data_IF_000622418779
#
_entry.id   IF_000622418779
#
_cell.length_a   1.000
_cell.length_b   1.000
_cell.length_c   1.000
_cell.angle_alpha   90.00
_cell.angle_beta   90.00
_cell.angle_gamma   90.00
#
_symmetry.space_group_name_H-M   'P 1'
#
loop_
_entity.id
_entity.type
_entity.pdbx_description
1 polymer ?
#
# COMPACT_ATOMS: atom_id res chain seq x y z
N UNK A 1 -3.65 12.76 -29.60
CA UNK A 1 -3.79 13.72 -28.95
C UNK A 1 -4.13 14.08 -28.02
N UNK A 2 -5.92 13.81 -27.84
CA UNK A 2 -6.80 13.75 -26.68
C UNK A 2 -6.53 13.22 -25.89
N UNK A 3 -6.47 11.45 -26.16
CA UNK A 3 -5.85 10.13 -25.29
C UNK A 3 -4.62 10.76 -24.52
N UNK A 4 -3.77 10.85 -24.93
CA UNK A 4 -2.05 11.39 -24.12
C UNK A 4 -2.37 12.30 -23.28
N UNK A 5 -3.21 13.37 -23.90
CA UNK A 5 -2.95 14.68 -22.69
C UNK A 5 -4.10 14.24 -21.44
N UNK A 6 -4.76 13.18 -21.69
CA UNK A 6 -5.56 12.95 -20.55
C UNK A 6 -5.11 12.12 -19.63
N UNK A 7 -4.02 10.83 -20.40
CA UNK A 7 -3.16 10.18 -19.83
C UNK A 7 -2.16 10.52 -18.68
N UNK A 8 -1.66 12.01 -19.58
CA UNK A 8 -0.66 12.92 -18.71
C UNK A 8 -1.50 13.72 -17.47
N UNK A 9 -2.52 13.96 -17.60
CA UNK A 9 -3.44 14.59 -16.83
C UNK A 9 -4.31 13.85 -15.30
N UNK A 10 -3.88 12.51 -15.92
CA UNK A 10 -4.64 11.42 -14.79
C UNK A 10 -3.23 11.02 -13.86
N UNK A 11 -2.31 10.91 -14.51
CA UNK A 11 -1.29 10.32 -14.13
C UNK A 11 -0.79 11.33 -13.46
N UNK A 12 -0.73 12.69 -13.62
CA UNK A 12 0.18 14.02 -12.82
C UNK A 12 -1.16 14.04 -11.58
N UNK A 13 -2.55 13.61 -11.17
CA UNK A 13 -3.25 13.68 -10.29
C UNK A 13 -3.07 13.16 -9.29
N UNK A 14 -2.30 11.53 -9.84
CA UNK A 14 -2.37 10.19 -9.08
C UNK A 14 -0.55 10.79 -8.36
N UNK A 15 0.01 10.98 -9.59
CA UNK A 15 1.30 11.78 -8.77
C UNK A 15 1.55 12.39 -7.42
N UNK A 16 0.42 13.53 -7.69
CA UNK A 16 0.56 14.61 -6.58
C UNK A 16 -0.46 14.05 -5.62
N UNK A 17 -1.11 12.97 -5.84
CA UNK A 17 -2.25 12.61 -4.92
C UNK A 17 -0.74 11.60 -4.09
N UNK A 18 -0.06 11.09 -4.35
CA UNK A 18 0.96 9.94 -3.67
C UNK A 18 1.73 10.73 -3.18
N UNK A 19 2.09 12.31 -3.32
CA UNK A 19 3.05 13.09 -3.05
C UNK A 19 3.07 13.15 -1.16
N UNK A 20 2.39 13.02 -0.31
CA UNK A 20 2.13 12.85 0.87
C UNK A 20 1.23 11.81 1.45
N UNK A 21 1.81 11.11 1.85
CA UNK A 21 0.76 9.95 2.95
C UNK A 21 -0.04 10.81 3.86
N UNK A 22 -1.03 9.57 3.66
CA UNK A 22 -2.21 10.51 4.96
C UNK A 22 -1.85 10.19 6.41
N UNK A 23 -2.65 10.76 6.88
CA UNK A 23 -3.23 11.07 8.51
C UNK A 23 -3.73 10.16 8.62
N UNK A 24 -3.71 8.95 10.00
CA UNK A 24 -4.43 7.88 10.33
C UNK A 24 -6.12 8.04 9.71
N UNK A 25 -6.78 9.15 10.64
CA UNK A 25 -8.56 9.32 9.73
C UNK A 25 -8.40 9.87 8.46
N UNK A 26 -7.64 9.86 7.40
CA UNK A 26 -7.97 9.93 6.45
C UNK A 26 -7.27 8.60 5.26
N UNK A 27 -7.01 7.71 6.15
CA UNK A 27 -6.51 6.46 5.47
C UNK A 27 -7.01 5.85 4.34
N UNK A 28 -8.76 5.55 4.67
CA UNK A 28 -9.07 4.78 4.13
C UNK A 28 -9.93 6.09 2.91
N UNK A 29 -10.55 6.80 2.76
CA UNK A 29 -10.48 7.99 1.75
C UNK A 29 -9.39 8.26 0.64
N UNK A 30 -8.29 8.52 1.08
CA UNK A 30 -7.11 8.14 0.72
C UNK A 30 -6.66 6.77 -0.70
N UNK A 31 -6.85 6.05 0.26
CA UNK A 31 -6.75 4.77 -0.78
C UNK A 31 -7.82 4.48 -1.92
N UNK A 32 -9.21 5.11 -1.42
CA UNK A 32 -10.33 5.10 -2.17
C UNK A 32 -9.52 6.39 -3.22
N UNK A 33 -9.05 7.28 -3.30
CA UNK A 33 -9.10 8.17 -4.16
C UNK A 33 -7.81 7.86 -5.03
N UNK A 34 -6.64 6.61 -4.37
CA UNK A 34 -5.66 6.62 -5.53
C UNK A 34 -6.16 4.91 -6.24
N UNK A 35 -7.07 4.47 -5.88
CA UNK A 35 -7.78 3.73 -6.84
C UNK A 35 -8.64 3.81 -7.67
N UNK A 36 -9.22 4.84 -7.51
CA UNK A 36 -10.37 5.70 -8.67
C UNK A 36 -9.26 6.46 -9.64
N UNK A 37 -8.19 6.49 -9.31
CA UNK A 37 -7.34 7.27 -10.07
C UNK A 37 -6.41 6.76 -10.75
N UNK A 38 -6.03 4.83 -10.27
CA UNK A 38 -5.50 4.34 -10.75
C UNK A 38 -6.41 3.41 -12.19
N UNK A 39 -7.74 3.30 -11.63
CA UNK A 39 -8.64 3.35 -12.62
C UNK A 39 -9.14 3.86 -13.38
N UNK A 40 -9.23 4.88 -13.46
CA UNK A 40 -9.33 6.05 -14.58
C UNK A 40 -8.29 6.22 -15.44
N UNK A 41 -6.31 6.13 -14.58
CA UNK A 41 -5.46 6.16 -15.71
C UNK A 41 -5.37 4.79 -16.45
N UNK A 42 -6.34 3.27 -15.80
CA UNK A 42 -5.98 2.04 -16.82
C UNK A 42 -6.92 2.18 -17.75
N UNK A 43 -7.73 2.51 -17.79
CA UNK A 43 -9.45 3.02 -18.93
C UNK A 43 -8.40 3.75 -19.86
N UNK A 44 -7.97 4.82 -19.78
CA UNK A 44 -6.78 5.97 -20.80
C UNK A 44 -6.23 5.10 -21.29
N UNK A 45 -5.31 4.81 -20.30
CA UNK A 45 -3.85 3.24 -20.85
C UNK A 45 -4.93 2.22 -22.07
N UNK A 46 -5.89 1.68 -21.79
CA UNK A 46 -6.18 0.58 -22.58
C UNK A 46 -6.43 1.48 -23.86
N UNK A 47 -7.23 2.58 -23.75
CA UNK A 47 -7.96 2.61 -24.94
C UNK A 47 -6.19 3.33 -26.00
N UNK A 48 -5.50 3.90 -25.55
CA UNK A 48 -4.28 4.47 -25.92
C UNK A 48 -3.64 3.06 -26.76
N UNK A 49 -3.45 2.02 -25.78
CA UNK A 49 -2.91 0.33 -26.43
C UNK A 49 -3.84 0.32 -27.60
N UNK A 50 -5.34 0.19 -27.64
CA UNK A 50 -6.09 0.06 -29.19
C UNK A 50 -5.62 0.99 -29.94
N UNK A 51 -5.69 2.03 -29.46
CA UNK A 51 -5.22 2.69 -30.71
C UNK A 51 -3.89 2.80 -31.66
N UNK A 52 -3.46 1.68 -31.05
CA UNK A 52 -1.79 1.61 -31.45
C UNK A 52 -0.84 2.42 -31.06
N UNK A 53 -0.79 2.89 -29.55
CA UNK A 53 0.32 4.17 -28.95
C UNK A 53 1.34 3.36 -28.78
N UNK A 54 2.30 4.36 -29.53
CA UNK A 54 3.61 3.74 -29.22
C UNK A 54 4.58 4.86 -28.58
N UNK A 55 5.37 4.41 -27.73
CA UNK A 55 6.37 5.47 -26.90
C UNK A 55 7.10 6.05 -28.14
N UNK A 56 7.20 7.49 -28.23
CA UNK A 56 8.51 7.80 -29.05
C UNK A 56 9.26 9.39 -28.13
N UNK A 57 10.20 8.64 -27.94
CA UNK A 57 11.37 9.63 -27.17
C UNK A 57 11.18 10.85 -27.77
N UNK A 58 11.25 11.50 -28.96
CA UNK A 58 11.18 12.81 -29.06
C UNK A 58 10.41 13.50 -28.88
N UNK A 59 9.02 12.93 -28.45
CA UNK A 59 7.96 13.89 -27.81
C UNK A 59 7.83 14.03 -26.32
N UNK A 60 8.24 15.04 -26.37
CA UNK A 60 8.42 15.84 -24.43
C UNK A 60 7.11 15.53 -23.92
N UNK A 61 5.93 15.01 -24.15
CA UNK A 61 4.59 14.75 -23.35
C UNK A 61 5.01 13.12 -23.08
N UNK A 62 5.37 12.33 -23.99
CA UNK A 62 6.02 11.01 -23.46
C UNK A 62 7.15 10.54 -22.82
N UNK A 63 8.01 11.33 -22.88
CA UNK A 63 9.34 11.50 -21.31
C UNK A 63 8.85 11.74 -20.46
N UNK A 64 7.60 13.19 -20.39
CA UNK A 64 7.14 13.36 -19.05
C UNK A 64 5.68 11.95 -18.82
N UNK A 65 5.63 11.10 -19.42
CA UNK A 65 4.79 10.06 -19.08
C UNK A 65 5.65 9.14 -18.35
N UNK A 66 7.10 9.21 -18.82
CA UNK A 66 8.02 8.03 -18.24
C UNK A 66 8.36 8.51 -17.01
N UNK A 67 8.88 9.71 -16.89
CA UNK A 67 9.12 9.92 -15.50
C UNK A 67 7.95 9.88 -14.52
N UNK A 68 6.84 10.41 -14.76
CA UNK A 68 5.28 10.74 -14.08
C UNK A 68 5.14 8.56 -13.46
N UNK A 69 5.26 7.85 -14.31
CA UNK A 69 4.90 6.25 -14.04
C UNK A 69 6.41 5.88 -13.53
N UNK A 70 7.53 6.37 -13.73
CA UNK A 70 8.49 6.02 -12.78
C UNK A 70 8.28 6.39 -11.27
N UNK A 71 8.05 7.81 -11.62
CA UNK A 71 7.60 8.50 -9.50
C UNK A 71 6.66 7.67 -8.93
N UNK A 72 5.54 7.36 -10.09
CA UNK A 72 4.25 7.06 -9.47
C UNK A 72 4.22 5.45 -8.44
N UNK A 73 4.69 4.46 -9.03
CA UNK A 73 5.84 3.21 -8.96
C UNK A 73 6.38 3.35 -7.50
N UNK A 74 7.27 4.45 -7.55
CA UNK A 74 8.04 4.46 -6.39
C UNK A 74 7.33 5.01 -5.23
N UNK A 75 6.38 6.00 -5.09
CA UNK A 75 5.56 6.12 -4.02
C UNK A 75 4.36 5.42 -4.14
N UNK A 76 4.27 4.13 -4.53
CA UNK A 76 2.83 3.28 -4.27
C UNK A 76 3.48 2.14 -3.30
N UNK A 77 5.03 1.90 -3.95
CA UNK A 77 6.34 1.01 -3.27
C UNK A 77 6.03 1.52 -1.89
N UNK A 78 6.29 2.99 -1.51
CA UNK A 78 6.16 3.14 -0.20
C UNK A 78 5.46 3.41 0.65
N UNK A 79 4.12 3.77 0.12
CA UNK A 79 2.31 3.47 0.17
C UNK A 79 2.48 1.93 0.90
N UNK A 80 2.74 0.95 -0.26
CA UNK A 80 2.73 -0.48 0.41
C UNK A 80 3.39 -0.30 1.63
N UNK A 81 4.95 -0.09 1.50
CA UNK A 81 5.33 -0.19 2.50
C UNK A 81 5.01 0.03 4.28
N UNK A 82 4.18 1.10 3.57
CA UNK A 82 3.44 1.93 5.46
C UNK A 82 2.23 0.93 5.70
N UNK A 83 1.66 0.60 4.66
CA UNK A 83 0.87 -0.32 4.79
C UNK A 83 1.03 -1.66 5.65
N UNK A 84 1.92 -2.19 5.01
CA UNK A 84 2.58 -3.57 5.65
C UNK A 84 2.90 -3.48 6.91
N UNK A 85 3.23 -2.44 7.29
CA UNK A 85 4.09 -2.19 9.06
C UNK A 85 3.03 -1.92 9.65
N UNK A 86 2.03 -1.11 8.99
CA UNK A 86 0.55 -1.28 10.11
C UNK A 86 0.11 -2.29 10.39
N UNK A 87 0.11 -3.59 9.22
CA UNK A 87 -0.76 -4.94 9.57
C UNK A 87 0.50 -5.57 10.38
N UNK A 88 1.58 -5.59 10.59
CA UNK A 88 2.42 -6.38 11.20
C UNK A 88 2.59 -5.45 13.02
N UNK A 89 2.28 -4.16 12.54
CA UNK A 89 2.14 -3.39 14.19
C UNK A 89 0.97 -3.98 14.71
N UNK A 90 0.10 -4.24 14.36
CA UNK A 90 -1.81 -4.45 14.57
C UNK A 90 -1.52 -5.82 15.13
N UNK A 91 -0.97 -7.09 14.30
CA UNK A 91 -0.63 -8.68 14.87
C UNK A 91 0.18 -8.31 16.00
N UNK A 92 0.91 -7.63 16.29
CA UNK A 92 1.98 -7.87 17.54
C UNK A 92 1.60 -7.31 18.56
N UNK A 93 0.31 -6.36 18.47
CA UNK A 93 -0.80 -5.42 19.30
C UNK A 93 -1.48 -6.47 20.00
N UNK A 94 -2.11 -7.61 18.95
CA UNK A 94 -2.66 -8.40 19.54
C UNK A 94 -2.59 -9.85 20.20
N UNK A 95 -0.60 -9.84 19.41
CA UNK A 95 0.02 -11.05 20.11
C UNK A 95 0.31 -10.29 21.87
N UNK A 96 0.42 -8.96 21.73
CA UNK A 96 0.90 -9.04 23.20
C UNK A 96 0.02 -8.61 24.39
N UNK A 97 -1.33 -8.32 23.55
CA UNK A 97 -2.46 -8.38 24.67
C UNK A 97 -3.01 -9.42 25.04
N UNK A 98 -2.54 -10.62 23.94
CA UNK A 98 -3.14 -12.08 24.60
C UNK A 98 -2.45 -12.25 25.74
N UNK A 99 -1.25 -11.84 25.73
CA UNK A 99 -0.24 -11.87 26.68
C UNK A 99 -0.03 -11.44 27.86
N UNK A 100 -0.69 -10.60 27.91
CA UNK A 100 -1.11 -9.72 29.51
C UNK A 100 -2.62 -10.11 29.96
N UNK A 101 -2.99 -10.82 29.25
CA UNK A 101 -4.37 -10.92 29.29
C UNK A 101 -4.23 -12.75 30.21
N UNK A 102 -3.16 -13.67 29.99
CA UNK A 102 -2.88 -14.43 30.04
C UNK A 102 -1.30 -14.50 30.78
N UNK A 103 -0.97 -14.28 31.67
CA UNK A 103 0.47 -14.35 31.64
C UNK A 103 1.18 -15.73 32.60
N UNK A 104 0.65 -16.75 32.72
CA UNK A 104 0.29 -18.07 32.82
C UNK A 104 0.24 -19.07 32.33
N UNK A 105 0.04 -18.58 30.62
CA UNK A 105 -0.59 -19.79 30.02
C UNK A 105 0.48 -20.80 29.87
N UNK A 106 1.64 -20.28 29.23
CA UNK A 106 3.24 -21.07 29.99
C UNK A 106 3.46 -21.75 31.25
N UNK A 107 2.70 -21.49 32.32
CA UNK A 107 2.38 -22.29 33.52
C UNK A 107 1.65 -23.52 33.53
N UNK A 108 0.65 -23.13 32.81
CA UNK A 108 -0.50 -24.32 32.89
C UNK A 108 0.21 -25.75 32.38
N UNK A 109 1.08 -26.42 32.24
CA UNK A 109 2.04 -27.07 31.57
C UNK A 109 3.24 -27.40 32.71
N UNK A 110 3.25 -27.88 33.75
CA UNK A 110 3.88 -28.56 34.42
C UNK A 110 3.05 -29.12 36.04
N UNK A 111 2.99 -30.61 35.81
CA UNK A 111 2.16 -31.64 35.95
C UNK A 111 2.23 -31.49 37.51
N UNK A 112 1.65 -30.96 38.36
CA UNK A 112 2.36 -30.74 40.02
C UNK A 112 2.43 -31.91 40.75
N UNK A 113 3.30 -32.76 40.85
CA UNK A 113 3.92 -33.99 41.83
C UNK A 113 4.71 -33.27 42.72
N UNK A 114 3.98 -32.82 43.59
CA UNK A 114 5.10 -32.54 44.78
C UNK A 114 5.34 -34.09 45.72
N UNK A 115 5.86 -34.75 45.61
CA UNK A 115 6.41 -35.95 46.12
C UNK A 115 6.96 -35.56 47.77
N UNK A 116 6.00 -35.29 48.87
CA UNK A 116 6.48 -35.29 50.15
C UNK A 116 6.62 -37.35 50.63
N UNK A 117 7.70 -37.34 50.65
CA UNK A 117 8.25 -38.49 51.22
C UNK A 117 8.86 -38.77 52.15
N UNK A 118 8.17 -38.02 53.56
CA UNK A 118 8.86 -38.87 55.06
C UNK A 118 7.91 -40.05 55.14
N UNK A 119 9.06 -41.07 55.30
CA UNK A 119 9.50 -42.16 56.43
C UNK A 119 10.44 -43.02 55.93
#
# INVERSE_FOLDING_TARGET
MENIQQFLQVSAKLFKHLSKLPEEEQRDSYIERANSLLDERGIVMEKLQQNGFEIDIQLKSHVMLIELDKGIRERLNDLMNVIQNDLKDLQNSKKSERQYLNPYANVQVMDGRYYDKKR
#
